data_IF_359898015267
#
_entry.id   IF_359898015267
#
_cell.length_a   1.000
_cell.length_b   1.000
_cell.length_c   1.000
_cell.angle_alpha   90.00
_cell.angle_beta   90.00
_cell.angle_gamma   90.00
#
_symmetry.space_group_name_H-M   'P 1'
#
loop_
_entity.id
_entity.type
_entity.pdbx_description
1 polymer ?
#
# COMPACT_ATOMS: atom_id res chain seq x y z
N UNK A 1 2.08 -4.29 5.83
CA UNK A 1 2.60 -3.29 6.48
C UNK A 1 2.13 -3.35 8.16
N UNK A 2 0.40 -3.67 8.77
CA UNK A 2 0.07 -3.91 10.03
C UNK A 2 1.54 -4.77 10.82
N UNK A 3 1.15 -6.35 10.23
CA UNK A 3 1.96 -7.41 10.73
C UNK A 3 3.58 -7.03 10.73
N UNK A 4 3.99 -6.43 10.35
CA UNK A 4 5.29 -5.64 9.62
C UNK A 4 5.59 -5.12 10.88
N UNK A 5 5.03 -3.66 11.19
CA UNK A 5 5.16 -3.07 12.39
C UNK A 5 4.82 -3.64 13.63
N UNK A 6 3.93 -4.73 13.73
CA UNK A 6 3.99 -5.67 14.52
C UNK A 6 5.41 -6.04 15.28
N UNK A 7 5.39 -7.13 13.92
CA UNK A 7 7.14 -7.35 14.23
C UNK A 7 8.29 -6.92 14.77
N UNK A 8 7.94 -5.41 14.38
CA UNK A 8 9.40 -4.75 14.74
C UNK A 8 8.61 -3.92 15.82
N UNK A 9 7.15 -4.29 16.49
CA UNK A 9 6.67 -3.57 17.72
C UNK A 9 7.30 -1.69 18.08
N UNK A 10 6.53 -1.30 17.07
CA UNK A 10 6.41 -0.09 17.16
C UNK A 10 5.22 0.21 16.65
N UNK A 11 4.97 1.56 17.13
CA UNK A 11 3.61 2.49 16.41
C UNK A 11 3.95 3.42 15.31
N UNK A 12 3.87 3.15 13.86
CA UNK A 12 4.51 3.77 12.89
C UNK A 12 4.06 5.25 12.61
N UNK A 13 2.99 6.19 14.05
CA UNK A 13 3.04 7.15 14.11
C UNK A 13 3.59 7.95 15.39
N UNK A 14 4.28 7.12 16.32
CA UNK A 14 5.28 7.25 17.38
C UNK A 14 6.72 8.17 16.55
N UNK A 15 7.41 7.71 16.04
CA UNK A 15 8.18 8.21 14.87
C UNK A 15 8.06 8.76 13.85
N UNK A 16 9.25 9.67 13.78
CA UNK A 16 9.61 10.92 12.44
C UNK A 16 9.17 9.91 10.61
N UNK A 17 9.27 8.35 10.84
CA UNK A 17 9.27 7.56 9.82
C UNK A 17 7.73 7.19 8.68
N UNK A 18 6.64 7.34 9.70
CA UNK A 18 5.65 7.26 9.14
C UNK A 18 4.29 8.48 9.55
N UNK A 19 4.68 9.49 8.96
CA UNK A 19 3.87 10.74 9.45
C UNK A 19 3.51 11.30 8.00
N UNK A 20 2.70 11.68 7.24
CA UNK A 20 2.23 12.52 6.36
C UNK A 20 1.99 12.09 5.21
N UNK A 21 0.97 12.59 4.33
CA UNK A 21 0.71 12.16 2.91
C UNK A 21 0.45 10.71 2.54
N UNK A 22 1.26 9.99 1.56
CA UNK A 22 0.99 8.85 1.77
C UNK A 22 0.60 7.66 3.06
N UNK A 23 1.89 7.85 3.47
CA UNK A 23 1.76 6.96 5.25
C UNK A 23 0.64 6.90 6.39
N UNK A 24 -0.28 8.18 6.02
CA UNK A 24 -1.07 8.26 6.84
C UNK A 24 -2.48 7.85 6.30
N UNK A 25 -2.32 7.57 4.96
CA UNK A 25 -3.47 6.40 4.03
C UNK A 25 -3.06 5.03 4.51
N UNK A 26 -1.78 4.62 4.65
CA UNK A 26 -1.65 3.33 4.86
C UNK A 26 -1.97 3.02 6.10
N UNK A 27 -1.46 3.97 7.33
CA UNK A 27 -1.63 3.78 8.74
C UNK A 27 -3.29 3.56 9.18
N UNK A 28 -4.50 4.66 8.51
CA UNK A 28 -5.54 4.32 8.92
C UNK A 28 -6.02 3.26 8.35
N UNK A 29 -5.34 2.62 7.17
CA UNK A 29 -6.09 1.64 5.76
C UNK A 29 -5.73 0.41 7.23
N UNK A 30 -4.62 -0.04 7.50
CA UNK A 30 -4.31 -0.59 8.71
C UNK A 30 -4.97 -0.92 9.85
N UNK A 31 -5.11 0.59 10.42
CA UNK A 31 -5.98 0.05 11.91
C UNK A 31 -7.67 -0.02 11.20
N UNK A 32 -8.11 0.76 10.58
CA UNK A 32 -9.29 -0.06 9.96
C UNK A 32 -9.54 -1.40 10.09
N UNK A 33 -8.79 -2.07 9.26
CA UNK A 33 -8.39 -3.47 9.15
C UNK A 33 -8.22 -3.83 9.94
N UNK A 34 -7.41 -4.04 10.68
CA UNK A 34 -7.23 -4.56 12.40
C UNK A 34 -8.32 -4.39 13.57
N UNK A 35 -9.12 -3.09 12.94
CA UNK A 35 -10.73 -2.99 13.43
C UNK A 35 -11.69 -3.59 13.89
N UNK A 36 -11.46 -4.73 12.60
CA UNK A 36 -12.64 -5.16 12.49
C UNK A 36 -12.59 -6.61 12.83
N UNK A 37 -13.76 -7.84 12.79
CA UNK A 37 -13.12 -9.07 12.68
C UNK A 37 -12.28 -10.17 12.51
N UNK A 38 -11.66 -10.55 12.41
CA UNK A 38 -10.60 -11.50 11.30
C UNK A 38 -11.65 -12.14 10.30
N UNK A 39 -12.54 -12.83 10.68
CA UNK A 39 -13.16 -13.67 9.51
C UNK A 39 -13.89 -13.22 8.08
N UNK A 40 -13.89 -11.59 8.62
CA UNK A 40 -14.49 -10.93 7.22
C UNK A 40 -13.16 -10.81 5.92
N UNK A 41 -11.91 -11.05 6.73
CA UNK A 41 -11.15 -10.83 5.81
C UNK A 41 -10.49 -12.44 5.10
N UNK A 42 -10.68 -13.45 6.30
CA UNK A 42 -10.41 -14.37 5.88
C UNK A 42 -10.97 -15.07 4.97
N UNK A 43 -12.56 -14.53 4.72
CA UNK A 43 -13.53 -15.34 3.98
C UNK A 43 -13.03 -14.57 2.36
N UNK A 44 -12.97 -13.23 2.55
CA UNK A 44 -12.52 -12.83 1.23
C UNK A 44 -11.41 -12.93 0.70
N UNK A 45 -10.32 -13.39 1.75
CA UNK A 45 -9.06 -14.10 1.08
C UNK A 45 -8.92 -15.40 0.68
N UNK A 46 -9.68 -16.26 1.66
CA UNK A 46 -9.28 -17.56 1.59
C UNK A 46 -10.31 -18.61 0.35
N UNK A 47 -11.35 -17.75 0.68
CA UNK A 47 -12.72 -18.05 -0.48
C UNK A 47 -12.83 -17.94 -1.77
N UNK A 48 -11.95 -16.92 -1.99
CA UNK A 48 -11.77 -16.06 -3.50
C UNK A 48 -10.50 -16.56 -4.50
N UNK A 49 -11.17 -17.52 -5.30
CA UNK A 49 -9.86 -17.97 -5.83
C UNK A 49 -8.99 -16.65 -6.88
N UNK A 50 -9.72 -15.83 -7.03
CA UNK A 50 -8.83 -14.72 -7.78
C UNK A 50 -8.13 -14.08 -6.52
N UNK A 51 -8.78 -13.69 -5.85
CA UNK A 51 -7.74 -13.16 -4.57
C UNK A 51 -6.69 -13.82 -3.88
N UNK A 52 -7.00 -15.30 -4.12
CA UNK A 52 -5.84 -16.01 -4.14
C UNK A 52 -4.47 -15.16 -4.88
N UNK A 53 -4.40 -15.70 -6.20
CA UNK A 53 -3.84 -15.35 -7.20
C UNK A 53 -3.32 -14.31 -6.99
N UNK A 54 -4.13 -13.13 -6.68
CA UNK A 54 -3.56 -11.85 -6.54
C UNK A 54 -2.95 -11.69 -5.42
N UNK A 55 -3.43 -12.53 -4.16
CA UNK A 55 -1.82 -12.00 -3.12
C UNK A 55 -0.96 -12.59 -3.20
N UNK A 56 -0.88 -14.29 -3.51
CA UNK A 56 0.06 -14.58 -4.43
C UNK A 56 1.44 -13.87 -5.07
N UNK A 57 0.65 -13.68 -6.00
CA UNK A 57 2.05 -12.49 -7.16
C UNK A 57 2.12 -11.14 -5.93
N UNK A 58 1.27 -10.22 -5.39
CA UNK A 58 1.91 -9.48 -4.69
C UNK A 58 2.89 -9.80 -4.05
N UNK A 59 3.04 -10.56 -2.98
CA UNK A 59 4.17 -11.30 -2.31
C UNK A 59 5.08 -11.37 -2.83
N UNK A 60 4.76 -12.08 -3.93
CA UNK A 60 6.38 -12.39 -5.01
C UNK A 60 6.68 -11.04 -5.61
N UNK A 61 5.27 -9.88 -5.90
CA UNK A 61 6.28 -8.62 -6.17
C UNK A 61 6.83 -7.71 -5.49
N UNK A 62 6.30 -7.68 -4.05
CA UNK A 62 7.21 -7.51 -3.24
C UNK A 62 8.82 -8.20 -2.62
N UNK A 63 8.44 -9.64 -2.95
CA UNK A 63 9.90 -9.97 -2.69
C UNK A 63 11.21 -9.73 -3.80
N UNK A 64 10.50 -9.97 -5.15
CA UNK A 64 11.20 -9.47 -6.32
C UNK A 64 11.68 -7.90 -6.38
N UNK A 65 11.12 -7.15 -6.18
CA UNK A 65 11.33 -5.63 -5.60
C UNK A 65 12.12 -5.60 -4.94
N UNK A 66 11.99 -6.19 -3.83
CA UNK A 66 12.81 -5.72 -2.77
C UNK A 66 14.56 -6.25 -2.49
N UNK A 67 14.70 -7.45 -3.61
CA UNK A 67 15.76 -8.28 -4.15
C UNK A 67 16.56 -7.38 -5.01
N UNK A 68 15.97 -7.09 -5.67
CA UNK A 68 16.16 -5.52 -6.56
C UNK A 68 16.74 -4.68 -5.97
N UNK A 69 16.02 -3.73 -5.03
CA UNK A 69 16.71 -2.83 -4.00
C UNK A 69 17.54 -3.39 -3.18
N UNK A 70 17.91 -4.35 -2.62
CA UNK A 70 18.98 -5.17 -1.65
C UNK A 70 20.55 -5.39 -2.13
N UNK A 71 20.44 -5.81 -3.50
CA UNK A 71 21.09 -5.57 -4.36
C UNK A 71 21.68 -4.77 -5.57
N UNK A 72 21.35 -3.72 -5.18
CA UNK A 72 21.75 -2.36 -5.62
C UNK A 72 21.31 -1.96 -7.49
N UNK A 73 20.57 -2.87 -7.59
CA UNK A 73 19.83 -3.27 -9.14
C UNK A 73 19.12 -1.92 -9.85
N UNK A 74 19.66 -0.61 -9.69
CA UNK A 74 18.83 0.93 -9.71
C UNK A 74 18.01 0.89 -11.05
N UNK A 75 19.08 0.09 -12.36
CA UNK A 75 18.51 -0.17 -13.69
C UNK A 75 17.43 -0.59 -13.39
N UNK A 76 17.91 -2.09 -13.21
CA UNK A 76 16.42 -3.10 -13.25
C UNK A 76 15.60 -2.64 -12.25
N UNK A 77 15.42 -2.17 -11.72
CA UNK A 77 14.19 -1.48 -10.66
C UNK A 77 13.38 -0.80 -11.49
N UNK A 78 14.42 0.44 -12.07
CA UNK A 78 13.52 1.31 -12.23
C UNK A 78 12.51 0.94 -13.92
N UNK A 79 13.86 -0.35 -14.38
CA UNK A 79 12.69 -0.44 -15.62
C UNK A 79 11.49 -1.14 -15.78
N UNK A 80 11.64 -2.21 -14.48
CA UNK A 80 10.47 -3.16 -14.06
C UNK A 80 9.80 -1.93 -13.41
N UNK A 81 9.96 -1.00 -12.68
CA UNK A 81 8.60 -0.21 -12.31
C UNK A 81 7.91 0.56 -13.20
N UNK A 82 8.72 0.89 -14.35
CA UNK A 82 8.23 2.11 -15.09
C UNK A 82 7.66 0.95 -16.04
N UNK A 83 7.87 0.19 -16.46
CA UNK A 83 6.74 -1.19 -17.13
C UNK A 83 5.80 -1.25 -16.65
N UNK A 84 5.79 -1.35 -15.52
CA UNK A 84 4.63 -1.55 -14.98
C UNK A 84 4.02 -0.42 -14.71
N UNK A 85 4.23 0.60 -14.87
CA UNK A 85 3.66 2.08 -14.72
C UNK A 85 3.02 2.13 -15.90
N UNK A 86 3.74 1.79 -17.39
CA UNK A 86 3.51 2.45 -18.61
C UNK A 86 2.08 0.69 -18.95
N UNK A 87 2.35 -0.02 -18.43
CA UNK A 87 1.09 -1.10 -18.86
C UNK A 87 -0.19 -1.30 -17.76
N UNK A 88 -0.42 -0.41 -16.60
CA UNK A 88 -1.26 -0.72 -15.84
C UNK A 88 -2.25 1.00 -15.60
N UNK A 89 -1.26 2.28 -16.02
CA UNK A 89 -1.82 3.20 -16.32
C UNK A 89 -1.34 4.11 -17.47
N UNK A 90 -0.82 3.05 -18.47
CA UNK A 90 -0.54 3.69 -19.89
C UNK A 90 0.21 4.81 -19.54
N UNK A 91 1.26 5.08 -21.55
CA UNK A 91 2.22 6.34 -21.38
C UNK A 91 1.81 7.42 -20.89
N UNK A 92 1.94 8.83 -21.03
CA UNK A 92 2.07 9.74 -21.18
C UNK A 92 2.58 10.22 -22.49
N UNK A 93 1.94 10.57 -24.04
CA UNK A 93 2.88 10.50 -24.86
C UNK A 93 2.07 10.63 -26.46
N UNK A 94 2.60 10.83 -27.56
CA UNK A 94 1.92 10.34 -28.92
C UNK A 94 2.50 8.68 -29.03
N UNK A 95 0.88 8.46 -29.06
CA UNK A 95 0.30 6.88 -29.41
C UNK A 95 -0.10 5.92 -28.10
N UNK A 96 -0.38 6.50 -26.90
CA UNK A 96 -1.19 5.81 -25.93
C UNK A 96 -1.64 6.97 -24.93
N UNK A 97 -3.11 6.80 -24.61
CA UNK A 97 -3.85 7.62 -23.99
C UNK A 97 -3.75 6.95 -22.38
N UNK A 98 -3.31 8.07 -21.74
CA UNK A 98 -3.07 7.96 -20.27
C UNK A 98 -4.27 7.10 -19.65
N UNK A 99 -4.53 6.47 -18.86
CA UNK A 99 -5.49 6.05 -17.95
C UNK A 99 -6.05 6.41 -16.82
N UNK A 100 -5.37 6.97 -16.36
CA UNK A 100 -6.03 8.03 -15.24
C UNK A 100 -6.77 9.18 -16.36
N UNK A 101 -7.25 9.68 -15.08
CA UNK A 101 -8.01 11.01 -15.31
C UNK A 101 -7.32 12.48 -15.30
N UNK A 102 -7.64 13.28 -16.53
CA UNK A 102 -6.60 14.47 -15.79
C UNK A 102 -6.68 14.93 -15.02
N UNK A 103 -8.11 14.85 -13.60
CA UNK A 103 -7.45 15.34 -12.13
C UNK A 103 -7.12 14.29 -11.55
N UNK A 104 -6.55 14.17 -10.16
CA UNK A 104 -6.04 13.34 -9.75
C UNK A 104 -7.20 12.77 -8.98
N UNK A 105 -7.42 11.31 -8.55
CA UNK A 105 -8.65 10.63 -7.80
C UNK A 105 -7.91 11.55 -6.21
N UNK A 106 -7.20 11.63 -6.19
CA UNK A 106 -6.68 11.94 -4.61
C UNK A 106 -5.54 13.29 -4.70
N UNK A 107 -6.21 14.60 -4.09
CA UNK A 107 -5.15 15.51 -3.99
C UNK A 107 -4.46 15.76 -2.73
N UNK A 108 -3.31 16.03 -2.67
CA UNK A 108 -2.02 15.77 -1.67
C UNK A 108 -2.49 16.82 -0.11
N UNK A 109 -3.77 18.09 -0.61
CA UNK A 109 -4.11 18.45 0.63
C UNK A 109 -5.04 17.87 1.56
N UNK A 110 -5.50 16.42 0.61
CA UNK A 110 -6.66 15.71 1.72
C UNK A 110 -5.65 14.44 2.23
N UNK A 111 -4.84 13.93 1.77
CA UNK A 111 -4.32 13.16 2.91
C UNK A 111 -2.97 13.72 3.50
N UNK A 112 -2.72 15.21 3.61
CA UNK A 112 -1.98 15.68 4.88
C UNK A 112 -3.16 15.84 5.88
N UNK A 113 -4.42 16.31 5.31
CA UNK A 113 -5.33 16.51 6.77
C UNK A 113 -5.71 15.36 7.44
N UNK A 114 -5.12 14.02 7.72
CA UNK A 114 -5.71 12.87 8.09
C UNK A 114 -4.39 12.06 8.99
N UNK A 115 -3.33 12.88 9.41
CA UNK A 115 -2.21 12.59 10.57
C UNK A 115 -2.91 11.93 12.05
N UNK A 116 -2.48 11.28 12.55
CA UNK A 116 -2.72 10.53 13.59
C UNK A 116 -1.34 11.28 14.85
N UNK A 117 -0.48 11.87 13.97
CA UNK A 117 0.67 12.05 14.67
C UNK A 117 1.21 13.73 14.30
N UNK A 118 2.12 14.25 14.70
CA UNK A 118 2.28 15.85 15.08
C UNK A 118 3.18 15.56 13.09
N UNK A 119 2.47 16.73 12.30
CA UNK A 119 3.19 17.05 10.97
C UNK A 119 4.90 17.36 11.66
N UNK A 120 5.71 16.36 10.95
CA UNK A 120 7.69 16.84 11.16
C UNK A 120 7.67 17.94 10.65
N UNK A 121 8.94 18.88 10.65
CA UNK A 121 8.95 19.63 9.53
C UNK A 121 9.54 19.52 8.62
N UNK A 122 9.94 18.24 8.04
CA UNK A 122 10.62 17.92 7.13
C UNK A 122 10.20 16.25 7.05
N UNK A 123 9.76 15.71 6.14
CA UNK A 123 8.73 14.12 5.82
C UNK A 123 10.29 13.41 4.99
N UNK A 124 10.26 12.30 6.01
CA UNK A 124 11.24 11.27 5.09
C UNK A 124 11.08 10.97 4.30
N UNK A 125 11.92 11.17 3.16
CA UNK A 125 11.44 10.33 1.75
C UNK A 125 11.54 9.25 2.36
N UNK A 126 10.55 7.88 1.13
CA UNK A 126 10.62 6.51 1.41
C UNK A 126 10.15 6.20 0.09
N UNK A 127 10.77 4.46 -0.10
CA UNK A 127 10.26 4.08 -1.31
C UNK A 127 9.31 3.66 -1.72
N UNK A 128 8.36 3.71 -0.54
CA UNK A 128 7.00 2.98 -0.50
C UNK A 128 7.13 1.95 -1.44
N UNK A 129 7.89 0.54 -1.52
CA UNK A 129 7.76 -0.37 -1.66
C UNK A 129 6.23 -1.18 -1.50
N UNK A 130 5.54 -0.75 -0.66
CA UNK A 130 4.24 -1.52 -0.92
C UNK A 130 3.36 -0.90 -2.18
N UNK A 131 3.94 0.57 -2.52
CA UNK A 131 2.77 0.56 -4.14
C UNK A 131 3.39 0.13 -5.09
N UNK A 132 4.81 0.33 -4.93
CA UNK A 132 5.49 -0.23 -6.04
C UNK A 132 5.33 -1.87 -6.36
N UNK A 133 5.22 -2.74 -5.43
CA UNK A 133 4.50 -3.91 -5.49
C UNK A 133 2.99 -4.27 -6.06
N UNK A 134 2.30 -3.45 -6.03
CA UNK A 134 0.89 -3.14 -6.06
C UNK A 134 0.76 -2.88 -7.56
N UNK A 135 1.73 -2.12 -8.23
CA UNK A 135 1.31 -1.51 -9.83
C UNK A 135 2.07 -2.64 -10.31
N UNK A 136 3.23 -3.27 -9.56
CA UNK A 136 4.41 -4.62 -10.45
C UNK A 136 3.25 -5.46 -10.00
N UNK A 137 2.28 -6.17 -9.06
CA UNK A 137 1.65 -6.84 -8.99
C UNK A 137 -0.01 -7.00 -10.50
N UNK A 138 -0.41 -5.51 -10.35
CA UNK A 138 -1.11 -5.57 -11.41
C UNK A 138 -0.81 -5.59 -13.02
N UNK A 139 0.44 -5.07 -13.01
CA UNK A 139 1.00 -5.44 -14.53
C UNK A 139 0.83 -6.72 -15.01
N UNK A 140 1.39 -7.90 -13.67
CA UNK A 140 2.10 -9.06 -13.82
C UNK A 140 0.42 -9.73 -14.23
N UNK A 141 -0.55 -9.35 -13.90
CA UNK A 141 -1.74 -9.82 -14.30
C UNK A 141 -2.42 -9.87 -15.04
N UNK A 142 -1.65 -8.86 -15.78
CA UNK A 142 -2.72 -7.77 -16.55
C UNK A 142 -4.10 -6.99 -16.31
N UNK A 143 -4.07 -6.47 -14.67
CA UNK A 143 -5.62 -6.35 -14.32
C UNK A 143 -5.09 -4.58 -14.48
N UNK A 144 -5.84 -4.29 -15.02
CA UNK A 144 -6.19 -2.36 -14.64
C UNK A 144 -6.94 -1.75 -13.55
N UNK A 145 -6.36 -1.56 -12.92
CA UNK A 145 -7.44 -0.81 -11.53
C UNK A 145 -8.98 0.04 -12.16
N UNK A 146 -8.54 0.95 -13.19
CA UNK A 146 -9.56 2.00 -13.32
C UNK A 146 -10.92 1.11 -14.21
N UNK A 147 -10.87 -0.20 -15.02
CA UNK A 147 -12.05 -0.89 -15.92
C UNK A 147 -12.68 -0.88 -14.26
N UNK A 148 -13.04 -1.34 -13.59
CA UNK A 148 -14.14 -1.64 -12.80
C UNK A 148 -14.46 -0.29 -11.40
N UNK A 149 -14.16 0.67 -11.83
CA UNK A 149 -14.15 1.73 -10.92
C UNK A 149 -15.61 1.57 -10.38
N UNK A 150 -17.18 1.88 -11.41
CA UNK A 150 -18.42 2.00 -10.69
C UNK A 150 -18.54 0.89 -9.75
N UNK A 151 -17.58 0.02 -9.51
CA UNK A 151 -18.45 -1.04 -8.49
C UNK A 151 -17.22 -1.14 -7.63
N UNK A 152 -15.97 0.00 -7.78
CA UNK A 152 -15.10 -0.08 -6.35
C UNK A 152 -15.69 0.78 -5.41
N UNK A 153 -15.36 0.15 -3.99
CA UNK A 153 -15.30 0.56 -2.77
C UNK A 153 -14.42 1.71 -2.38
N UNK A 154 -15.04 2.64 -1.46
CA UNK A 154 -14.25 3.67 -1.16
C UNK A 154 -12.92 2.99 -0.95
N UNK A 155 -12.72 2.70 -0.31
CA UNK A 155 -10.81 2.09 0.41
C UNK A 155 -10.39 1.44 -0.77
N UNK A 156 -10.80 1.28 -1.82
CA UNK A 156 -10.26 0.47 -3.26
C UNK A 156 -9.87 2.18 -3.82
N UNK A 157 -10.68 2.87 -4.25
CA UNK A 157 -10.64 4.52 -4.50
C UNK A 157 -9.93 5.12 -3.88
N UNK A 158 -9.69 5.13 -2.42
CA UNK A 158 -8.22 5.64 -1.78
C UNK A 158 -7.07 5.37 -1.84
N UNK A 159 -7.20 3.77 -2.22
CA UNK A 159 -5.71 2.84 -2.47
C UNK A 159 -4.85 3.07 -3.79
N UNK A 160 -6.04 3.21 -4.52
CA UNK A 160 -5.82 3.46 -6.07
C UNK A 160 -5.29 5.12 -6.17
N UNK A 161 -5.99 6.16 -5.62
CA UNK A 161 -5.54 7.37 -6.03
C UNK A 161 -4.21 7.47 -5.35
N UNK A 162 -3.92 6.90 -3.86
CA UNK A 162 -2.08 7.25 -3.73
C UNK A 162 -1.12 6.53 -4.04
N UNK A 163 -1.82 5.44 -4.82
CA UNK A 163 -1.29 4.39 -5.87
C UNK A 163 -0.46 5.59 -6.94
N UNK A 164 -1.77 6.38 -7.85
CA UNK A 164 -1.67 6.93 -8.38
C UNK A 164 -0.70 8.28 -8.60
N UNK A 165 -1.37 8.98 -7.08
CA UNK A 165 -0.56 10.38 -6.66
C UNK A 165 1.25 9.85 -6.10
N UNK A 166 1.51 8.73 -6.61
CA UNK A 166 3.00 8.53 -6.39
C UNK A 166 3.54 7.92 -7.92
N UNK A 167 2.52 7.31 -8.48
CA UNK A 167 3.12 6.52 -10.13
C UNK A 167 2.92 7.87 -11.77
N UNK A 168 2.06 9.07 -11.48
CA UNK A 168 1.53 10.20 -11.99
C UNK A 168 2.97 11.15 -12.07
N UNK A 169 3.57 11.26 -10.35
CA UNK A 169 4.49 12.49 -10.88
C UNK A 169 6.02 11.39 -10.77
N UNK A 170 7.02 11.72 -12.20
CA UNK A 170 8.41 11.18 -12.61
C UNK A 170 8.92 11.49 -11.37
N UNK A 171 9.29 12.58 -11.15
CA UNK A 171 10.18 13.12 -9.60
C UNK A 171 9.83 12.36 -8.46
N UNK A 172 8.60 12.42 -7.96
CA UNK A 172 8.05 11.57 -6.79
C UNK A 172 8.78 9.82 -6.97
N UNK A 173 8.38 9.35 -8.30
CA UNK A 173 8.39 8.30 -8.58
C UNK A 173 9.86 7.65 -8.32
N UNK A 174 11.06 8.46 -9.24
CA UNK A 174 12.46 8.77 -9.45
C UNK A 174 12.86 9.34 -7.58
N UNK A 175 12.26 10.02 -7.04
CA UNK A 175 12.94 9.80 -6.04
C UNK A 175 12.66 8.32 -5.24
N UNK A 176 11.76 7.70 -5.08
CA UNK A 176 11.05 6.71 -4.36
C UNK A 176 12.33 5.47 -4.66
N UNK A 177 12.65 5.45 -6.32
CA UNK A 177 13.05 4.37 -6.57
C UNK A 177 14.53 4.75 -6.25
N UNK A 178 15.21 6.08 -6.07
CA UNK A 178 16.46 6.22 -5.62
C UNK A 178 16.59 5.90 -4.20
N UNK A 179 15.85 6.13 -3.05
CA UNK A 179 15.45 5.92 -1.64
C UNK A 179 15.90 4.37 -1.61
N UNK A 180 15.14 3.81 -2.32
CA UNK A 180 15.22 2.11 -2.87
C UNK A 180 16.87 1.79 -2.46
N UNK A 181 17.27 2.61 -3.46
CA UNK A 181 19.02 2.08 -3.37
C UNK A 181 19.43 2.66 -2.10
N UNK A 182 19.77 3.61 -2.40
CA UNK A 182 20.29 4.77 -1.57
C UNK A 182 20.32 4.85 0.09
N UNK A 183 19.08 4.52 0.20
CA UNK A 183 18.66 5.31 1.66
C UNK A 183 18.67 3.19 2.48
N UNK A 184 18.94 3.39 3.29
CA UNK A 184 18.86 2.46 4.54
C UNK A 184 17.94 2.15 5.56
N UNK A 185 17.15 3.59 5.58
CA UNK A 185 16.44 3.78 6.63
C UNK A 185 15.31 3.24 7.24
N UNK A 186 15.03 2.64 6.11
CA UNK A 186 13.42 1.76 5.93
C UNK A 186 14.17 0.68 5.47
N UNK A 187 15.15 0.33 5.14
CA UNK A 187 15.52 -1.35 4.68
C UNK A 187 15.11 -1.94 5.35
N UNK A 188 15.45 -2.17 7.10
CA UNK A 188 14.67 -2.90 7.92
C UNK A 188 13.39 -3.21 8.01
N UNK A 189 12.61 -2.55 7.67
CA UNK A 189 10.96 -2.40 7.57
C UNK A 189 10.62 -3.23 6.37
N UNK A 190 11.25 -2.71 4.91
CA UNK A 190 10.90 -3.61 3.86
C UNK A 190 11.14 -5.03 4.02
N UNK A 191 12.14 -5.41 5.10
CA UNK A 191 12.36 -6.97 5.09
C UNK A 191 11.50 -7.36 5.89
N UNK A 192 10.96 -6.88 6.98
CA UNK A 192 9.04 -6.96 8.01
C UNK A 192 8.39 -7.32 7.06
N UNK A 193 8.13 -5.86 5.61
CA UNK A 193 7.11 -6.32 5.11
C UNK A 193 7.04 -7.39 4.52
N UNK A 194 8.07 -7.80 3.95
CA UNK A 194 8.03 -8.50 2.87
C UNK A 194 7.79 -10.06 2.80
N UNK A 195 8.44 -10.35 4.65
CA UNK A 195 7.88 -11.67 5.58
C UNK A 195 6.45 -11.49 5.88
N UNK A 196 6.31 -10.31 5.87
CA UNK A 196 4.20 -10.16 6.44
C UNK A 196 4.00 -10.22 5.06
N UNK A 197 4.04 -10.34 3.93
CA UNK A 197 3.26 -10.58 2.79
C UNK A 197 3.70 -11.59 2.00
N UNK A 198 4.46 -12.72 2.25
CA UNK A 198 4.84 -14.01 2.01
C UNK A 198 4.11 -14.92 3.13
N UNK A 199 3.80 -14.64 4.40
CA UNK A 199 3.00 -15.33 5.53
C UNK A 199 1.89 -15.69 5.17
N UNK A 200 1.14 -13.88 4.85
CA UNK A 200 -0.09 -13.92 4.18
C UNK A 200 -0.81 -14.70 3.16
N UNK A 201 0.35 -14.80 1.92
CA UNK A 201 0.16 -15.50 0.90
C UNK A 201 0.64 -17.03 0.86
N UNK A 202 1.13 -17.11 1.73
CA UNK A 202 1.09 -18.82 2.31
C UNK A 202 0.02 -19.33 2.99
N UNK A 203 -0.38 -18.59 4.08
CA UNK A 203 -1.72 -18.45 4.78
C UNK A 203 -2.77 -19.29 4.14
N UNK A 204 -3.20 -17.75 2.43
CA UNK A 204 -4.43 -17.79 2.08
C UNK A 204 -4.02 -19.33 0.80
N UNK A 205 -2.84 -19.47 0.47
CA UNK A 205 -2.46 -20.44 -0.43
C UNK A 205 -2.61 -21.45 0.48
N UNK A 206 -2.65 -22.11 1.81
CA UNK A 206 -3.08 -23.23 2.68
C UNK A 206 -4.41 -22.83 3.04
N UNK A 207 -5.46 -21.99 2.32
CA UNK A 207 -6.58 -22.16 3.16
C UNK A 207 -6.70 -22.41 4.33
N UNK A 208 -5.66 -22.24 5.39
CA UNK A 208 -5.59 -22.66 7.29
C UNK A 208 -6.15 -21.08 8.06
N UNK A 209 -7.79 -21.20 8.05
CA UNK A 209 -8.49 -20.23 8.84
C UNK A 209 -7.85 -20.20 10.37
N UNK A 210 -7.17 -21.24 11.08
CA UNK A 210 -6.77 -20.95 12.47
C UNK A 210 -5.69 -19.98 12.22
N UNK A 211 -4.62 -20.56 11.56
CA UNK A 211 -3.31 -19.96 11.28
C UNK A 211 -3.52 -18.35 11.03
N UNK A 212 -5.28 -18.11 10.13
CA UNK A 212 -5.29 -16.80 9.75
C UNK A 212 -5.29 -15.95 10.91
N UNK A 213 -6.72 -16.65 12.00
CA UNK A 213 -7.07 -15.95 13.04
C UNK A 213 -5.50 -15.43 14.04
N UNK A 214 -5.07 -16.47 14.28
CA UNK A 214 -4.18 -16.35 15.05
C UNK A 214 -2.66 -15.20 14.67
N UNK A 215 -2.60 -15.63 13.64
CA UNK A 215 -2.09 -13.91 13.06
C UNK A 215 -2.31 -12.92 12.81
N UNK A 216 -3.61 -12.63 12.98
CA UNK A 216 -4.58 -11.75 12.87
C UNK A 216 -4.78 -10.83 14.46
N UNK A 217 -5.48 -12.01 15.06
CA UNK A 217 -5.50 -11.74 16.59
C UNK A 217 -4.33 -11.29 17.26
N UNK A 218 -3.29 -11.66 17.56
CA UNK A 218 -1.86 -11.54 17.46
C UNK A 218 -1.69 -10.11 17.01
N UNK A 219 -1.47 -9.37 16.22
CA UNK A 219 -1.40 -8.23 15.42
C UNK A 219 -2.67 -7.56 16.19
N UNK A 220 -3.55 -8.02 16.36
CA UNK A 220 -4.76 -6.74 16.22
C UNK A 220 -4.42 -6.52 17.47
N UNK A 221 -3.91 -7.68 18.66
CA UNK A 221 -4.28 -7.26 20.20
C UNK A 221 -2.89 -5.97 20.44
N UNK A 222 -2.31 -6.19 19.87
CA UNK A 222 -0.68 -4.95 19.68
C UNK A 222 -1.04 -3.56 19.53
N UNK A 223 -2.35 -3.67 18.18
CA UNK A 223 -2.74 -2.11 17.90
C UNK A 223 -4.07 -2.15 18.78
N UNK A 224 -4.54 -2.76 19.72
CA UNK A 224 -6.44 -2.79 20.13
C UNK A 224 -6.07 -1.20 21.14
N UNK A 225 -4.72 -1.00 22.34
CA UNK A 225 -5.07 -0.04 22.92
C UNK A 225 -5.16 1.20 21.97
N UNK A 226 -5.00 1.24 20.65
CA UNK A 226 -4.61 2.75 20.11
C UNK A 226 -6.14 2.74 18.66
N UNK A 227 -7.01 1.98 19.14
CA UNK A 227 -7.90 1.92 17.84
C UNK A 227 -9.09 2.75 18.35
N UNK A 228 -9.69 3.22 19.57
CA UNK A 228 -10.47 4.44 19.71
C UNK A 228 -10.42 5.46 19.17
N UNK A 229 -8.74 6.36 19.02
CA UNK A 229 -8.38 7.50 18.50
C UNK A 229 -8.35 7.32 16.79
N UNK A 230 -8.05 5.71 16.34
CA UNK A 230 -7.69 5.83 14.83
C UNK A 230 -9.17 5.27 13.72
N UNK A 231 -10.30 5.10 15.08
CA UNK A 231 -11.22 4.91 13.99
C UNK A 231 -12.03 6.39 13.81
N UNK A 232 -11.82 7.12 14.68
CA UNK A 232 -12.57 8.71 14.32
C UNK A 232 -11.62 9.16 13.37
N UNK A 233 -10.47 9.24 13.50
CA UNK A 233 -9.74 9.49 12.06
C UNK A 233 -9.71 8.95 11.05
N UNK A 234 -10.10 7.63 10.70
CA UNK A 234 -9.93 6.91 9.37
C UNK A 234 -11.65 7.26 9.37
N UNK A 235 -12.31 7.11 9.54
CA UNK A 235 -13.45 7.74 9.35
C UNK A 235 -13.79 9.13 9.03
N UNK A 236 -13.13 10.21 9.61
CA UNK A 236 -13.12 11.34 8.26
C UNK A 236 -12.95 11.59 7.44
N UNK A 237 -11.12 10.83 7.03
CA UNK A 237 -10.61 10.42 6.00
C UNK A 237 -11.35 9.89 4.80
N UNK A 238 -12.11 8.84 5.07
CA UNK A 238 -13.26 8.04 4.25
C UNK A 238 -14.19 9.03 3.59
N UNK A 239 -14.76 9.82 4.66
CA UNK A 239 -15.69 10.89 4.46
C UNK A 239 -14.96 12.08 3.70
N UNK A 240 -14.45 12.36 3.90
CA UNK A 240 -13.43 13.61 3.09
C UNK A 240 -13.52 12.87 1.36
N UNK A 241 -12.80 11.81 1.57
CA UNK A 241 -12.19 11.35 0.02
C UNK A 241 -13.78 10.82 -0.68
N UNK A 242 -14.53 10.55 0.22
CA UNK A 242 -16.05 10.05 -0.48
C UNK A 242 -16.62 12.02 -1.64
N UNK A 243 -16.44 12.74 -0.24
CA UNK A 243 -16.95 14.10 -0.67
C UNK A 243 -15.95 15.17 -1.90
N UNK A 244 -14.93 14.54 -1.81
CA UNK A 244 -14.26 15.23 -2.99
C UNK A 244 -14.29 14.13 -4.26
N UNK A 245 -14.35 12.93 -4.40
CA UNK A 245 -15.11 12.04 -5.65
C UNK A 245 -16.78 12.55 -6.24
N UNK A 246 -17.11 13.08 -5.49
CA UNK A 246 -18.87 13.54 -6.10
C UNK A 246 -18.66 15.32 -6.84
N UNK A 247 -17.47 15.55 -6.59
CA UNK A 247 -17.30 17.00 -7.67
C UNK A 247 -17.14 16.55 -9.09
#
# INVERSE_FOLDING_TARGET
MGKAWHAMKQFPWEGARYVGGIENVKINLMLRIYSQKWHVYAGLAILNPEARKQIAQYAKSCTELYKLMLGGQAYQLRERVYGARDRVFGREGKGGGARWAAEPLLRDEILDQFSLGKKPESLLPNNHLSLLAMVDCWSQLGAVPYDHMICSTPLFRLWLGVTENLFRSETRLDESLRIAIEDNTFRSDDLEFVFAARGWAECVSLGHFDTWMERFMDTQRFFEPRFAGAIEVGSAMVTAVLESTKK
#
